data_IF_896734962999
#
_entry.id   IF_896734962999
#
_cell.length_a   1.000
_cell.length_b   1.000
_cell.length_c   1.000
_cell.angle_alpha   90.00
_cell.angle_beta   90.00
_cell.angle_gamma   90.00
#
_symmetry.space_group_name_H-M   'P 1'
#
loop_
_entity.id
_entity.type
_entity.pdbx_description
1 polymer ?
#
# COMPACT_ATOMS: atom_id res chain seq x y z
N UNK A 1 -29.16 32.23 2.31
CA UNK A 1 -28.36 33.36 2.21
C UNK A 1 -27.56 31.89 1.23
N UNK A 2 -27.60 32.45 -0.42
CA UNK A 2 -26.03 31.53 -1.10
C UNK A 2 -25.00 31.53 -0.07
N UNK A 3 -24.08 30.64 -0.58
CA UNK A 3 -22.84 30.20 0.60
C UNK A 3 -21.50 31.12 -0.36
N UNK A 4 -20.82 31.58 0.66
CA UNK A 4 -19.92 32.11 -0.15
C UNK A 4 -18.38 31.84 -0.60
N UNK A 5 -18.20 30.44 0.51
CA UNK A 5 -17.37 29.61 0.25
C UNK A 5 -17.64 28.19 -0.57
N UNK A 6 -16.04 27.95 -1.47
CA UNK A 6 -16.52 26.84 -1.92
C UNK A 6 -17.34 25.36 -1.34
N UNK A 7 -16.34 24.99 -0.37
CA UNK A 7 -17.20 23.90 0.34
C UNK A 7 -18.78 24.10 0.45
N UNK A 8 -19.37 25.20 0.82
CA UNK A 8 -20.93 25.60 0.89
C UNK A 8 -21.68 25.62 -0.02
N UNK A 9 -20.67 26.17 -1.11
CA UNK A 9 -21.20 26.26 -2.53
C UNK A 9 -21.82 24.63 -2.87
N UNK A 10 -20.65 23.88 -3.21
CA UNK A 10 -20.81 22.47 -2.98
C UNK A 10 -22.06 21.68 -2.34
N UNK A 11 -21.97 22.01 -1.49
CA UNK A 11 -22.87 21.17 -0.33
C UNK A 11 -24.40 21.98 -0.57
N UNK A 12 -25.00 23.16 -1.38
CA UNK A 12 -25.48 23.84 -1.23
C UNK A 12 -26.15 22.89 -2.85
N UNK A 13 -25.27 23.30 -3.74
CA UNK A 13 -25.71 22.33 -5.20
C UNK A 13 -26.17 20.75 -4.99
N UNK A 14 -25.21 20.65 -3.72
CA UNK A 14 -26.05 18.80 -4.00
C UNK A 14 -27.26 18.82 -3.40
N UNK A 15 -27.86 19.35 -2.00
CA UNK A 15 -29.13 19.67 -1.74
C UNK A 15 -30.22 19.92 -3.10
N UNK A 16 -29.47 20.77 -4.16
CA UNK A 16 -30.79 21.22 -5.27
C UNK A 16 -30.89 20.13 -6.20
N UNK A 17 -29.78 19.04 -6.37
CA UNK A 17 -29.63 18.64 -7.08
C UNK A 17 -30.80 16.95 -6.88
N UNK A 18 -31.46 16.52 -8.17
CA UNK A 18 -32.44 15.49 -7.64
C UNK A 18 -31.17 14.18 -7.84
N UNK A 19 -32.13 13.20 -7.83
CA UNK A 19 -31.24 11.76 -7.19
C UNK A 19 -30.74 11.46 -8.81
N UNK A 20 -31.79 11.54 -9.47
CA UNK A 20 -31.64 11.28 -11.04
C UNK A 20 -30.26 12.13 -12.32
N UNK A 21 -30.09 13.62 -11.57
CA UNK A 21 -29.26 14.37 -11.90
C UNK A 21 -28.31 14.11 -11.74
N UNK A 22 -27.81 13.88 -10.05
CA UNK A 22 -26.82 13.39 -9.14
C UNK A 22 -25.87 12.60 -10.12
N UNK A 23 -27.09 10.90 -10.08
CA UNK A 23 -26.39 10.34 -10.68
C UNK A 23 -25.92 10.43 -12.05
N UNK A 24 -26.43 10.92 -13.09
CA UNK A 24 -25.96 11.04 -14.15
C UNK A 24 -24.93 12.16 -14.25
N UNK A 25 -24.82 12.81 -13.49
CA UNK A 25 -23.07 13.81 -13.14
C UNK A 25 -22.07 13.40 -12.46
N UNK A 26 -22.84 12.10 -11.64
CA UNK A 26 -21.42 11.75 -11.10
C UNK A 26 -21.18 10.45 -12.12
N UNK A 27 -21.56 9.57 -13.48
CA UNK A 27 -21.15 8.88 -13.95
C UNK A 27 -20.81 9.20 -15.00
N UNK A 28 -21.08 10.46 -15.95
CA UNK A 28 -20.48 11.26 -16.73
C UNK A 28 -19.16 11.53 -16.26
N UNK A 29 -18.98 11.99 -14.83
CA UNK A 29 -17.47 12.58 -14.54
C UNK A 29 -16.65 11.46 -14.33
N UNK A 30 -17.31 10.16 -14.24
CA UNK A 30 -16.09 8.90 -13.64
C UNK A 30 -15.63 8.52 -14.92
N UNK A 31 -16.87 9.04 -16.00
CA UNK A 31 -16.32 8.61 -17.50
C UNK A 31 -15.27 8.77 -18.11
N UNK A 32 -15.22 10.09 -17.35
CA UNK A 32 -14.18 11.32 -18.23
C UNK A 32 -12.69 11.46 -17.68
N UNK A 33 -12.98 11.18 -16.05
CA UNK A 33 -11.78 11.53 -14.91
C UNK A 33 -11.47 10.22 -14.00
N UNK A 34 -10.04 9.77 -14.88
CA UNK A 34 -10.13 8.53 -14.65
C UNK A 34 -9.45 8.53 -12.41
N UNK A 35 -9.00 9.76 -12.21
CA UNK A 35 -9.02 9.68 -10.81
C UNK A 35 -10.11 9.80 -9.74
N UNK A 36 -11.00 10.25 -10.23
CA UNK A 36 -12.40 10.07 -9.37
C UNK A 36 -13.14 8.99 -9.91
N UNK A 37 -12.61 8.50 -10.82
CA UNK A 37 -13.48 6.55 -11.12
C UNK A 37 -12.47 5.87 -10.56
N UNK A 38 -11.43 5.95 -9.85
CA UNK A 38 -10.62 4.85 -9.43
C UNK A 38 -10.82 5.46 -8.18
N UNK A 39 -10.98 6.56 -7.47
CA UNK A 39 -11.65 6.89 -5.94
C UNK A 39 -13.01 6.28 -5.81
N UNK A 40 -13.87 6.48 -6.47
CA UNK A 40 -15.15 6.02 -7.14
C UNK A 40 -15.30 4.46 -6.43
N UNK A 41 -14.64 3.71 -7.55
CA UNK A 41 -14.13 2.40 -7.60
C UNK A 41 -13.36 1.79 -5.99
N UNK A 42 -12.66 2.37 -5.50
CA UNK A 42 -12.24 1.78 -4.05
C UNK A 42 -12.80 2.39 -3.28
N UNK A 43 -13.77 3.61 -2.62
CA UNK A 43 -14.85 3.96 -1.73
C UNK A 43 -16.07 2.88 -1.51
N UNK A 44 -16.54 2.68 -3.06
CA UNK A 44 -17.58 1.68 -2.73
C UNK A 44 -17.73 0.57 -3.28
N UNK A 45 -16.16 -0.52 -3.33
CA UNK A 45 -16.18 -1.72 -3.72
C UNK A 45 -16.65 -2.98 -3.25
N UNK A 46 -17.10 -2.87 -2.21
CA UNK A 46 -18.53 -3.41 -1.17
C UNK A 46 -19.65 -3.88 -2.01
N UNK A 47 -20.19 -2.61 -2.78
CA UNK A 47 -21.33 -2.56 -3.93
C UNK A 47 -20.95 -3.71 -4.97
N UNK A 48 -19.72 -3.85 -5.27
CA UNK A 48 -19.62 -4.85 -6.40
C UNK A 48 -19.15 -6.39 -6.10
N UNK A 49 -19.67 -6.98 -4.83
CA UNK A 49 -20.05 -8.33 -4.16
C UNK A 49 -18.78 -9.06 -4.84
N UNK A 50 -17.95 -8.86 -4.85
CA UNK A 50 -16.76 -9.93 -4.88
C UNK A 50 -15.70 -10.47 -3.84
N UNK A 51 -16.01 -11.43 -3.49
CA UNK A 51 -14.67 -12.07 -2.33
C UNK A 51 -13.27 -11.93 -2.56
N UNK A 52 -12.94 -12.12 -3.67
CA UNK A 52 -11.87 -12.25 -4.39
C UNK A 52 -10.68 -10.63 -4.13
N UNK A 53 -9.41 -10.94 -3.82
CA UNK A 53 -8.52 -9.80 -3.72
C UNK A 53 -8.58 -9.20 -4.48
N UNK A 54 -8.75 -8.03 -4.28
CA UNK A 54 -8.35 -6.72 -4.93
C UNK A 54 -7.34 -6.13 -5.45
N UNK A 55 -5.98 -6.74 -4.68
CA UNK A 55 -4.97 -6.95 -5.03
C UNK A 55 -4.39 -6.86 -6.45
N UNK A 56 -4.68 -7.64 -7.55
CA UNK A 56 -4.62 -7.96 -8.80
C UNK A 56 -5.21 -6.53 -9.29
N UNK A 57 -6.62 -5.94 -9.40
CA UNK A 57 -6.74 -4.89 -9.85
C UNK A 57 -6.41 -3.76 -9.59
N UNK A 58 -5.64 -3.88 -8.20
CA UNK A 58 -5.31 -2.00 -8.04
C UNK A 58 -3.46 -2.42 -8.69
N UNK A 59 -2.89 -3.44 -8.30
CA UNK A 59 -1.93 -3.53 -9.39
C UNK A 59 -1.64 -3.25 -11.21
N UNK A 60 -2.77 -3.33 -11.57
CA UNK A 60 -3.29 -3.18 -13.05
C UNK A 60 -3.30 -1.49 -12.92
N UNK A 61 -3.87 -1.13 -11.90
CA UNK A 61 -4.22 0.40 -11.68
C UNK A 61 -2.77 0.78 -11.55
N UNK A 62 -1.64 0.84 -11.20
CA UNK A 62 -0.78 1.16 -10.88
C UNK A 62 0.26 0.93 -11.89
N UNK A 63 0.30 -0.06 -12.12
CA UNK A 63 0.80 0.05 -13.66
C UNK A 63 0.89 0.61 -14.71
N UNK A 64 -0.88 1.27 -14.85
CA UNK A 64 -1.78 2.21 -15.79
C UNK A 64 -0.70 3.21 -15.32
N UNK A 65 -0.99 3.60 -14.17
CA UNK A 65 -0.41 4.83 -13.70
C UNK A 65 1.42 5.30 -14.02
N UNK A 66 1.91 4.62 -14.07
CA UNK A 66 3.57 4.35 -13.92
C UNK A 66 3.97 4.03 -16.05
N UNK A 67 2.81 3.74 -16.48
CA UNK A 67 2.76 4.08 -17.97
C UNK A 67 2.37 5.44 -18.68
N UNK A 68 2.01 5.99 -17.97
CA UNK A 68 1.09 7.57 -17.99
C UNK A 68 2.03 9.09 -17.78
N UNK A 69 3.06 7.98 -16.63
CA UNK A 69 4.14 9.00 -15.88
C UNK A 69 5.45 8.74 -16.81
N UNK A 70 5.78 7.30 -17.36
CA UNK A 70 6.65 7.09 -18.04
C UNK A 70 7.17 7.69 -19.21
N UNK A 71 8.71 7.85 -19.57
CA UNK A 71 9.09 8.55 -20.71
C UNK A 71 8.58 7.53 -22.10
N UNK A 72 9.30 7.77 -23.20
CA UNK A 72 8.95 6.55 -24.52
C UNK A 72 9.94 4.93 -23.81
N UNK A 73 10.53 5.74 -23.17
CA UNK A 73 11.76 4.15 -22.74
C UNK A 73 11.12 3.43 -21.88
N UNK A 74 10.16 3.75 -21.11
CA UNK A 74 9.64 3.35 -20.06
C UNK A 74 10.42 4.13 -18.47
N UNK A 75 10.21 5.16 -18.62
CA UNK A 75 11.75 5.52 -17.69
C UNK A 75 10.55 7.25 -16.93
N UNK A 76 10.51 7.12 -15.10
CA UNK A 76 9.77 8.37 -15.05
C UNK A 76 11.28 8.89 -14.23
N UNK A 77 11.24 10.41 -14.93
CA UNK A 77 12.22 11.39 -14.03
C UNK A 77 11.64 11.84 -13.12
N UNK A 78 12.42 12.56 -12.45
CA UNK A 78 11.53 13.27 -11.32
C UNK A 78 10.50 14.04 -11.15
N UNK A 79 10.57 14.91 -11.90
CA UNK A 79 9.40 15.81 -11.72
C UNK A 79 7.97 14.66 -12.10
N UNK A 80 8.11 14.08 -12.83
CA UNK A 80 6.88 13.31 -12.83
C UNK A 80 6.43 12.06 -11.71
N UNK A 81 7.91 11.81 -11.20
CA UNK A 81 8.05 10.75 -10.02
C UNK A 81 7.39 11.65 -9.01
N UNK A 82 6.91 12.60 -8.47
CA UNK A 82 6.35 13.34 -7.38
C UNK A 82 5.21 13.62 -8.11
N UNK A 83 4.57 13.59 -9.25
CA UNK A 83 3.08 13.34 -9.55
C UNK A 83 2.74 11.94 -9.48
N UNK A 84 3.36 11.17 -10.18
CA UNK A 84 2.98 9.78 -9.54
C UNK A 84 2.73 9.29 -8.16
N UNK A 85 3.64 9.91 -7.38
CA UNK A 85 3.58 9.57 -5.97
C UNK A 85 2.93 10.45 -5.11
N UNK A 86 2.39 11.52 -5.57
CA UNK A 86 1.28 12.44 -4.92
C UNK A 86 0.38 11.59 -5.05
N UNK A 87 -0.27 11.00 -6.41
CA UNK A 87 -1.36 10.12 -6.86
C UNK A 87 -1.78 9.04 -6.06
N UNK A 88 -0.21 8.43 -6.15
CA UNK A 88 -0.57 7.02 -5.22
C UNK A 88 -0.99 7.50 -4.09
N UNK A 89 -0.14 8.18 -3.11
CA UNK A 89 -0.60 8.46 -1.65
C UNK A 89 -1.85 9.09 -1.77
N UNK A 90 -2.92 9.96 -2.72
CA UNK A 90 -3.64 10.71 -2.81
C UNK A 90 -4.67 9.14 -2.45
N UNK A 91 -4.67 8.40 -3.55
CA UNK A 91 -5.41 6.99 -3.26
C UNK A 91 -5.42 6.15 -1.91
N UNK A 92 -4.19 6.15 -1.32
CA UNK A 92 -3.92 5.61 -0.07
C UNK A 92 -4.48 6.54 1.04
N UNK A 93 -4.56 7.82 0.49
CA UNK A 93 -5.36 8.62 1.81
C UNK A 93 -6.79 8.28 1.71
N UNK A 94 -7.65 8.25 0.33
CA UNK A 94 -8.70 7.51 -0.27
C UNK A 94 -8.91 6.60 0.72
N UNK A 95 -8.26 5.21 0.49
CA UNK A 95 -8.57 4.09 1.17
C UNK A 95 -8.69 3.96 2.34
N UNK A 96 -8.00 4.99 3.86
CA UNK A 96 -7.70 4.61 5.03
C UNK A 96 -8.87 5.84 5.42
N UNK A 97 -9.91 6.24 4.47
CA UNK A 97 -11.38 6.79 5.18
C UNK A 97 -11.96 5.83 5.76
N UNK A 98 -12.74 6.30 6.68
CA UNK A 98 -13.44 5.20 7.87
C UNK A 98 -14.86 4.69 6.89
N UNK A 99 -15.12 5.20 5.09
CA UNK A 99 -15.86 5.10 4.80
C UNK A 99 -15.78 4.18 3.54
N UNK A 100 -14.23 3.45 3.33
CA UNK A 100 -14.07 2.65 2.48
C UNK A 100 -13.52 1.32 3.68
N UNK A 101 -14.20 0.10 2.36
CA UNK A 101 -13.65 -1.02 3.24
C UNK A 101 -12.52 -1.12 3.69
N UNK A 102 -12.25 -1.96 4.67
CA UNK A 102 -10.62 -2.19 4.88
C UNK A 102 -9.85 -3.42 4.57
N UNK A 103 -11.17 -4.22 4.17
CA UNK A 103 -10.15 -5.24 3.09
C UNK A 103 -9.24 -4.55 1.64
N UNK A 104 -10.09 -3.45 1.22
CA UNK A 104 -9.82 -2.40 0.01
C UNK A 104 -8.51 -2.09 0.20
N UNK A 105 -8.78 -1.66 1.46
CA UNK A 105 -7.35 -0.22 2.24
C UNK A 105 -5.88 -1.25 2.19
N UNK A 106 -6.45 -2.83 2.43
CA UNK A 106 -5.67 -3.61 2.50
C UNK A 106 -4.95 -4.40 1.69
N UNK A 107 -5.72 -4.65 0.68
CA UNK A 107 -5.52 -5.17 -0.80
C UNK A 107 -4.78 -3.72 -1.77
N UNK A 108 -4.97 -2.54 -1.48
CA UNK A 108 -4.53 -1.60 -1.64
C UNK A 108 -3.06 -1.26 -1.68
N UNK A 109 -3.00 -1.53 -0.17
CA UNK A 109 -1.43 -1.44 0.66
C UNK A 109 -0.61 -2.40 -0.08
N UNK A 110 -1.22 -3.39 0.10
CA UNK A 110 -0.35 -4.86 -0.45
C UNK A 110 0.33 -4.65 -1.80
N UNK A 111 -0.75 -3.99 -2.93
CA UNK A 111 -0.39 -4.03 -3.94
C UNK A 111 0.45 -2.72 -4.43
N UNK A 112 0.54 -1.72 -3.74
CA UNK A 112 1.57 -0.72 -3.49
C UNK A 112 2.51 -1.46 -3.54
N UNK A 113 3.06 -2.41 -1.91
CA UNK A 113 4.21 -2.93 -1.60
C UNK A 113 5.10 -3.69 -2.12
N UNK A 114 4.19 -4.18 -3.44
CA UNK A 114 4.31 -5.14 -4.19
C UNK A 114 5.01 -4.32 -5.28
N UNK A 115 4.32 -3.39 -5.98
CA UNK A 115 5.28 -3.04 -7.28
C UNK A 115 6.29 -1.96 -6.65
N UNK A 116 6.40 -1.57 -5.26
CA UNK A 116 7.41 -0.66 -5.28
C UNK A 116 8.84 -0.86 -5.99
N UNK A 117 9.09 -2.23 -5.72
CA UNK A 117 10.37 -2.91 -6.53
C UNK A 117 10.88 -2.60 -8.06
N UNK A 118 9.32 -2.03 -8.41
CA UNK A 118 9.27 -2.28 -9.71
C UNK A 118 9.14 -0.42 -10.58
N UNK A 119 8.51 0.37 -9.56
CA UNK A 119 8.50 1.61 -9.88
C UNK A 119 10.29 2.38 -9.19
N UNK A 120 10.87 1.65 -8.29
CA UNK A 120 12.40 1.83 -7.60
C UNK A 120 13.08 1.62 -9.08
N UNK A 121 13.06 0.90 -10.02
CA UNK A 121 13.97 0.41 -11.18
C UNK A 121 13.56 1.49 -12.65
N UNK A 122 12.92 1.96 -12.14
CA UNK A 122 11.81 2.69 -12.97
C UNK A 122 11.97 4.27 -13.34
N UNK A 123 12.24 4.89 -11.66
CA UNK A 123 11.76 5.87 -11.05
C UNK A 123 13.37 6.89 -10.58
N UNK A 124 13.26 7.47 -11.00
CA UNK A 124 14.10 8.85 -10.31
C UNK A 124 14.01 9.24 -9.25
N UNK A 125 14.09 9.02 -8.17
CA UNK A 125 14.33 9.08 -6.59
C UNK A 125 14.25 9.81 -5.56
N UNK A 126 14.58 11.33 -5.86
CA UNK A 126 15.55 12.35 -5.06
C UNK A 126 14.83 12.68 -3.90
N UNK A 127 13.86 12.48 -3.73
CA UNK A 127 12.91 13.00 -2.36
C UNK A 127 12.87 11.22 -1.99
N UNK A 128 13.22 10.83 -1.87
CA UNK A 128 12.78 9.18 -1.16
C UNK A 128 11.37 8.84 -1.06
N UNK A 129 10.33 8.94 -2.15
CA UNK A 129 9.15 8.80 -2.25
C UNK A 129 8.66 7.64 -2.16
N UNK A 130 9.49 6.52 -2.71
CA UNK A 130 9.61 5.03 -2.60
C UNK A 130 9.53 4.40 -1.12
N UNK A 131 10.33 4.95 -0.39
CA UNK A 131 10.52 5.23 1.34
C UNK A 131 9.10 5.71 1.61
N UNK A 132 8.93 6.83 0.91
CA UNK A 132 8.07 7.05 1.99
C UNK A 132 6.54 6.39 1.52
N UNK A 133 6.10 5.90 0.07
CA UNK A 133 5.41 4.90 -0.03
C UNK A 133 5.59 3.44 1.18
N UNK A 134 6.56 2.85 1.10
CA UNK A 134 6.58 1.70 1.75
C UNK A 134 6.18 2.00 3.08
N UNK A 135 6.73 3.63 3.84
CA UNK A 135 6.70 3.72 5.26
C UNK A 135 4.36 3.95 5.35
N UNK A 136 4.02 4.52 4.07
CA UNK A 136 2.65 5.07 4.37
C UNK A 136 1.79 3.50 4.30
N UNK A 137 2.01 2.64 3.13
CA UNK A 137 1.13 1.34 3.23
C UNK A 137 1.24 0.80 4.36
N UNK A 138 2.90 0.18 5.07
CA UNK A 138 2.98 -0.40 6.25
C UNK A 138 2.08 0.42 7.38
N UNK A 139 1.98 1.81 7.44
CA UNK A 139 1.50 2.40 8.44
C UNK A 139 0.18 1.93 8.64
N UNK A 140 -0.77 2.04 7.40
CA UNK A 140 -2.01 1.80 7.26
C UNK A 140 -2.37 0.18 7.27
N UNK A 141 -1.30 -0.56 6.73
CA UNK A 141 -1.68 -2.08 7.01
C UNK A 141 -2.01 -2.20 8.61
N UNK A 142 -0.73 -1.65 9.20
CA UNK A 142 -0.79 -1.81 11.01
C UNK A 142 -1.94 -1.27 11.54
N UNK A 143 -2.79 -0.44 10.87
CA UNK A 143 -3.95 0.37 11.35
C UNK A 143 -5.30 -0.78 10.85
N UNK A 144 -5.17 -1.17 9.82
CA UNK A 144 -6.47 -2.09 9.87
C UNK A 144 -6.35 -3.47 10.24
N UNK A 145 -5.10 -3.87 10.46
CA UNK A 145 -5.06 -5.30 10.88
C UNK A 145 -5.85 -5.82 12.28
N UNK A 146 -5.96 -4.73 12.75
CA UNK A 146 -6.51 -5.51 14.25
C UNK A 146 -8.20 -5.47 13.80
N UNK A 147 -8.97 -4.89 12.96
CA UNK A 147 -10.22 -5.22 12.44
C UNK A 147 -10.79 -6.51 11.50
N UNK A 148 -9.30 -6.51 10.74
CA UNK A 148 -9.62 -7.78 9.96
C UNK A 148 -10.16 -9.14 10.43
N UNK A 149 -11.22 -9.68 10.10
CA UNK A 149 -11.04 -11.09 10.27
C UNK A 149 -9.93 -12.04 10.09
N UNK A 150 -9.80 -12.98 11.25
CA UNK A 150 -8.52 -13.90 12.03
C UNK A 150 -8.08 -14.29 10.75
N UNK A 151 -8.92 -15.00 9.84
CA UNK A 151 -7.81 -15.73 8.27
C UNK A 151 -7.50 -14.41 7.51
N UNK A 152 -8.28 -13.70 7.42
CA UNK A 152 -7.50 -12.48 6.59
C UNK A 152 -6.79 -11.78 7.70
N UNK A 153 -6.09 -11.66 8.48
CA UNK A 153 -5.10 -11.42 9.47
C UNK A 153 -4.12 -12.24 8.96
N UNK A 154 -4.21 -13.83 9.09
CA UNK A 154 -3.13 -14.73 8.62
C UNK A 154 -2.64 -14.32 7.03
N UNK A 155 -3.74 -14.41 6.33
CA UNK A 155 -3.42 -14.38 4.54
C UNK A 155 -2.20 -13.13 4.62
N UNK A 156 -2.82 -11.71 4.95
CA UNK A 156 -2.13 -10.88 5.18
C UNK A 156 -0.99 -10.78 6.16
N UNK A 157 -0.47 -11.49 6.84
CA UNK A 157 1.51 -11.95 7.74
C UNK A 157 1.74 -12.60 6.74
N UNK A 158 1.34 -13.70 5.80
CA UNK A 158 2.22 -14.68 5.25
C UNK A 158 2.56 -13.70 4.07
N UNK A 159 1.92 -13.15 3.41
CA UNK A 159 2.03 -12.09 2.24
C UNK A 159 3.35 -11.15 2.36
N UNK A 160 3.00 -10.40 3.93
CA UNK A 160 4.16 -9.65 4.06
C UNK A 160 4.95 -10.46 4.56
N UNK A 161 5.26 -11.73 5.11
CA UNK A 161 6.48 -12.17 5.31
C UNK A 161 7.00 -12.74 3.64
N UNK A 162 6.37 -12.74 3.15
CA UNK A 162 6.58 -13.49 1.99
C UNK A 162 7.34 -12.15 0.75
N UNK A 163 6.85 -10.98 1.00
CA UNK A 163 7.33 -10.17 0.40
C UNK A 163 8.80 -9.46 1.33
N UNK A 164 8.64 -9.72 2.85
CA UNK A 164 10.03 -9.47 3.31
C UNK A 164 11.66 -10.81 3.18
N UNK A 165 10.97 -11.98 2.33
CA UNK A 165 12.09 -12.83 2.00
C UNK A 165 12.93 -12.56 0.69
N UNK A 166 12.47 -11.49 0.03
CA UNK A 166 12.75 -10.91 -1.32
C UNK A 166 13.73 -10.08 -0.95
N UNK A 167 15.49 -9.97 -1.35
CA UNK A 167 16.41 -9.30 -1.05
C UNK A 167 16.37 -8.21 -1.48
N UNK A 168 15.34 -8.11 -2.82
CA UNK A 168 15.09 -6.28 -3.10
C UNK A 168 14.73 -5.51 -2.38
N UNK A 169 13.96 -5.36 -1.77
CA UNK A 169 13.76 -4.62 -0.10
C UNK A 169 14.77 -4.18 0.57
N UNK A 170 15.88 -5.45 0.87
CA UNK A 170 16.59 -4.98 1.55
C UNK A 170 17.90 -4.03 0.69
N UNK A 171 18.01 -4.62 -0.49
CA UNK A 171 18.36 -3.66 -1.72
C UNK A 171 18.47 -1.98 -1.88
N UNK A 172 16.74 -2.04 -1.52
CA UNK A 172 16.39 -0.47 -1.36
C UNK A 172 15.92 0.04 -0.07
N UNK A 173 16.42 -0.79 1.02
CA UNK A 173 16.35 -0.02 2.55
C UNK A 173 14.68 -0.13 2.51
N UNK A 174 14.26 -0.92 2.61
CA UNK A 174 12.94 -0.94 2.68
C UNK A 174 12.17 -2.05 3.53
N UNK A 175 13.29 -3.01 3.64
CA UNK A 175 12.65 -4.38 4.43
C UNK A 175 12.70 -4.18 6.26
N UNK A 176 12.98 -3.12 6.47
CA UNK A 176 13.12 -2.10 7.47
C UNK A 176 11.25 -2.24 8.08
N UNK A 177 10.65 -1.83 7.14
CA UNK A 177 9.39 -1.29 7.20
C UNK A 177 8.26 -2.29 7.66
N UNK A 178 8.82 -3.60 6.64
CA UNK A 178 7.84 -4.73 6.47
C UNK A 178 8.04 -5.87 7.87
N UNK A 179 9.83 -5.66 8.33
CA UNK A 179 10.06 -6.30 9.57
C UNK A 179 9.24 -5.41 11.19
N UNK A 180 9.25 -4.27 11.01
CA UNK A 180 8.29 -4.00 12.22
C UNK A 180 7.07 -4.55 12.16
N UNK A 181 6.39 -4.19 10.55
CA UNK A 181 5.12 -4.94 11.02
C UNK A 181 4.71 -6.51 11.41
N UNK A 182 6.05 -7.16 10.96
CA UNK A 182 5.80 -8.83 11.37
C UNK A 182 6.22 -8.98 12.56
N UNK A 183 7.21 -7.87 13.27
CA UNK A 183 7.50 -7.91 14.87
C UNK A 183 6.37 -7.80 15.59
N UNK A 184 5.58 -6.79 14.75
CA UNK A 184 4.34 -6.16 16.14
C UNK A 184 3.16 -6.86 15.52
N UNK A 185 2.61 -7.54 14.76
CA UNK A 185 1.78 -8.56 14.61
C UNK A 185 2.36 -10.09 14.93
N UNK A 186 3.75 -10.48 15.18
CA UNK A 186 3.95 -11.74 16.04
C UNK A 186 4.04 -11.51 17.15
N UNK A 187 3.90 -10.20 17.86
CA UNK A 187 4.03 -9.87 19.69
C UNK A 187 3.77 -10.99 20.54
N UNK A 188 2.61 -11.34 19.93
CA UNK A 188 1.70 -12.37 20.70
C UNK A 188 1.44 -14.02 20.57
N UNK A 189 2.18 -13.92 19.00
CA UNK A 189 1.74 -15.38 18.60
C UNK A 189 3.19 -16.05 18.28
N UNK A 190 3.11 -16.82 19.02
CA UNK A 190 4.19 -17.86 18.96
C UNK A 190 4.63 -18.93 17.70
N UNK A 191 3.42 -18.72 16.97
CA UNK A 191 3.40 -19.19 15.68
C UNK A 191 3.78 -18.67 14.63
N UNK A 192 3.65 -17.25 14.54
CA UNK A 192 4.40 -16.24 14.05
C UNK A 192 5.51 -15.58 14.30
N UNK A 193 5.56 -15.67 15.18
CA UNK A 193 7.26 -15.24 15.69
C UNK A 193 8.58 -16.23 15.22
N UNK A 194 7.90 -17.80 15.34
CA UNK A 194 8.64 -18.73 14.89
C UNK A 194 8.29 -18.77 13.15
N UNK A 195 7.61 -18.52 12.64
CA UNK A 195 7.23 -18.04 10.97
C UNK A 195 8.54 -17.17 10.91
N UNK A 196 8.71 -15.68 11.82
CA UNK A 196 9.62 -14.83 11.04
C UNK A 196 10.88 -15.22 11.45
N UNK A 197 11.31 -15.78 12.55
CA UNK A 197 12.96 -16.51 13.07
C UNK A 197 13.07 -17.60 12.00
N UNK A 198 12.03 -18.34 11.21
CA UNK A 198 12.45 -18.96 10.04
C UNK A 198 12.74 -18.68 9.05
N UNK A 199 11.93 -17.52 8.73
CA UNK A 199 12.41 -16.94 7.26
C UNK A 199 14.12 -16.15 7.19
N UNK A 200 14.09 -15.27 9.03
CA UNK A 200 15.38 -14.70 8.62
C UNK A 200 16.51 -16.10 8.94
N UNK A 201 16.02 -17.23 9.28
CA UNK A 201 17.25 -18.39 8.99
C UNK A 201 17.27 -18.37 7.60
N UNK A 202 16.18 -18.60 7.07
CA UNK A 202 16.06 -18.87 5.49
C UNK A 202 17.41 -18.20 4.56
N UNK A 203 16.75 -16.86 5.00
CA UNK A 203 17.67 -15.30 4.34
C UNK A 203 19.20 -16.12 5.04
N UNK A 204 19.50 -15.77 6.35
CA UNK A 204 20.81 -16.15 6.65
C UNK A 204 21.30 -17.35 5.96
N UNK A 205 21.10 -18.23 5.33
CA UNK A 205 21.74 -19.24 4.53
C UNK A 205 21.79 -18.79 3.36
N UNK A 206 21.14 -18.34 2.64
CA UNK A 206 21.37 -17.18 1.42
C UNK A 206 21.93 -16.49 1.17
N UNK A 207 23.00 -15.99 1.94
CA UNK A 207 23.46 -14.55 1.61
C UNK A 207 25.31 -15.31 1.75
N UNK A 208 25.56 -16.47 0.87
CA UNK A 208 26.74 -16.37 1.20
C UNK A 208 27.96 -15.73 1.48
N UNK A 209 28.89 -15.38 0.59
CA UNK A 209 29.95 -14.27 1.57
C UNK A 209 29.98 -12.84 1.97
N UNK A 210 28.52 -12.11 1.95
CA UNK A 210 28.27 -11.07 2.09
C UNK A 210 28.39 -10.43 3.51
N UNK A 211 29.65 -10.75 4.88
CA UNK A 211 29.52 -10.21 5.69
C UNK A 211 28.54 -9.38 6.22
N UNK A 212 28.75 -8.24 5.70
CA UNK A 212 27.35 -6.79 5.72
C UNK A 212 26.31 -7.25 6.09
N UNK A 213 25.31 -7.95 4.98
CA UNK A 213 24.25 -8.43 5.20
C UNK A 213 23.75 -9.45 6.23
N UNK A 214 25.00 -10.50 6.49
CA UNK A 214 24.87 -11.38 7.15
C UNK A 214 24.63 -10.93 8.94
N UNK A 215 25.44 -9.91 8.98
CA UNK A 215 25.69 -9.01 10.49
C UNK A 215 24.18 -8.65 10.58
N UNK A 216 23.82 -7.91 9.54
CA UNK A 216 22.80 -6.89 9.45
C UNK A 216 21.53 -8.09 10.08
N UNK A 217 21.34 -9.16 8.96
CA UNK A 217 20.25 -10.59 9.40
C UNK A 217 20.30 -10.83 10.96
N UNK A 218 21.67 -10.72 11.66
CA UNK A 218 22.00 -11.48 13.02
C UNK A 218 21.17 -10.28 13.86
N UNK A 219 21.59 -8.93 13.73
CA UNK A 219 21.62 -7.73 14.53
C UNK A 219 19.71 -7.70 14.00
N UNK A 220 19.12 -8.14 13.45
CA UNK A 220 17.59 -7.99 13.31
C UNK A 220 16.85 -9.41 13.91
N UNK A 221 17.44 -10.58 13.99
CA UNK A 221 16.96 -11.92 14.55
C UNK A 221 17.32 -11.25 15.61
N UNK A 222 18.52 -10.81 16.46
CA UNK A 222 18.59 -10.93 17.97
C UNK A 222 17.56 -9.51 18.61
N UNK A 223 17.39 -8.12 17.46
CA UNK A 223 16.40 -7.45 18.04
C UNK A 223 14.57 -8.21 17.99
N UNK A 224 14.52 -8.73 17.29
CA UNK A 224 13.31 -9.01 17.34
C UNK A 224 12.63 -10.12 18.76
N UNK A 225 14.32 -10.95 18.73
CA UNK A 225 14.18 -12.16 20.34
C UNK A 225 14.39 -11.39 21.49
N UNK A 226 14.78 -10.15 21.36
CA UNK A 226 14.94 -9.40 22.77
C UNK A 226 13.50 -8.93 23.09
N UNK A 227 12.94 -8.07 21.53
CA UNK A 227 11.44 -7.51 22.02
C UNK A 227 9.97 -8.17 22.23
N UNK A 228 10.28 -9.55 21.96
CA UNK A 228 9.45 -10.75 22.37
C UNK A 228 9.90 -11.54 23.53
N UNK A 229 10.89 -10.82 24.41
CA UNK A 229 11.17 -11.64 25.44
C UNK A 229 10.75 -10.65 26.30
N UNK A 230 10.41 -9.33 26.26
CA UNK A 230 10.12 -8.37 27.21
C UNK A 230 8.69 -8.28 26.75
#
# INVERSE_FOLDING_TARGET
MKPTTRQGQIEYILQQLSHQQLHAFVLEKALQDADFRDTLLICFADLLGSDEPAEPKYRQMLTDMMQRHANAEGYIHAASAQHLTDAIRKMLGVARKATTPTRETTDLCLAVISDLPTLADRMEDPDEHIYTLMRTSCTTLWECYSVLPVERQQAVFERILQEYAKPIYLDLDLDNSLLSLLKDWAQRDKKRQSACLRQLEQLLKTVGQDHWRKNYLLEQTNSLLSFWKA
#
